data_IF_285608373101
#
_entry.id   IF_285608373101
#
_cell.length_a   1.000
_cell.length_b   1.000
_cell.length_c   1.000
_cell.angle_alpha   90.00
_cell.angle_beta   90.00
_cell.angle_gamma   90.00
#
_symmetry.space_group_name_H-M   'P 1'
#
loop_
_entity.id
_entity.type
_entity.pdbx_description
1 polymer ?
#
# COMPACT_ATOMS: atom_id res chain seq x y z
N UNK A 1 -13.47 5.88 17.56
CA UNK A 1 -13.95 5.99 16.23
C UNK A 1 -13.26 6.28 15.42
N UNK A 2 -12.91 5.84 13.94
CA UNK A 2 -11.54 6.03 12.84
C UNK A 2 -13.22 6.64 12.22
N UNK A 3 -12.32 8.07 12.21
CA UNK A 3 -13.02 8.80 10.49
C UNK A 3 -12.37 8.46 9.66
N UNK A 4 -12.78 7.63 8.72
CA UNK A 4 -12.47 7.45 7.51
C UNK A 4 -13.14 7.70 5.99
N UNK A 5 -13.15 8.97 5.68
CA UNK A 5 -14.09 9.14 4.25
C UNK A 5 -13.42 8.43 3.14
N UNK A 6 -14.28 7.55 2.67
CA UNK A 6 -13.34 6.63 1.08
C UNK A 6 -13.81 7.39 0.46
N UNK A 7 -12.77 7.51 -0.75
CA UNK A 7 -12.95 7.78 -2.16
C UNK A 7 -12.74 6.29 -2.84
N UNK A 8 -13.99 6.38 -4.01
CA UNK A 8 -13.79 5.35 -4.24
C UNK A 8 -13.11 5.21 -5.83
N UNK A 9 -12.22 4.34 -5.78
CA UNK A 9 -11.58 4.25 -7.14
C UNK A 9 -11.92 3.12 -8.01
N UNK A 10 -12.25 3.61 -9.16
CA UNK A 10 -12.70 2.46 -10.29
C UNK A 10 -12.21 1.11 -10.10
N UNK A 11 -10.83 0.64 -9.31
CA UNK A 11 -10.10 -0.82 -9.51
C UNK A 11 -10.31 -1.47 -7.96
N UNK A 12 -11.14 -2.72 -7.69
CA UNK A 12 -11.10 -2.78 -6.40
C UNK A 12 -10.34 -3.52 -5.34
N UNK A 13 -9.15 -3.18 -5.65
CA UNK A 13 -7.44 -4.13 -5.37
C UNK A 13 -7.07 -2.71 -4.34
N UNK A 14 -7.67 -1.80 -4.79
CA UNK A 14 -6.72 -0.72 -4.16
C UNK A 14 -7.91 0.22 -3.28
N UNK A 15 -7.50 0.94 -1.89
CA UNK A 15 -8.41 1.89 -1.20
C UNK A 15 -7.76 2.57 -1.04
N UNK A 16 -8.51 3.80 -1.20
CA UNK A 16 -7.91 5.46 -0.97
C UNK A 16 -9.33 5.51 0.01
N UNK A 17 -8.21 6.17 0.54
CA UNK A 17 -9.01 6.88 1.80
C UNK A 17 -8.69 8.59 2.23
N UNK A 18 -9.57 9.31 3.35
CA UNK A 18 -8.77 10.38 4.31
C UNK A 18 -8.72 9.77 5.14
N UNK A 19 -7.42 10.43 5.83
CA UNK A 19 -7.66 9.57 7.49
C UNK A 19 -6.79 11.04 8.08
N UNK A 20 -7.70 11.09 8.81
CA UNK A 20 -7.20 12.64 9.96
C UNK A 20 -5.85 12.12 11.02
N UNK A 21 -4.55 12.76 10.64
CA UNK A 21 -3.97 12.44 11.81
C UNK A 21 -3.82 12.52 12.51
N UNK A 22 -3.23 11.90 13.52
CA UNK A 22 -3.49 11.16 15.59
C UNK A 22 -2.33 11.90 15.58
N UNK A 23 -2.54 12.35 17.09
CA UNK A 23 -1.35 12.50 17.93
C UNK A 23 -0.14 11.52 17.97
N UNK A 24 1.00 11.07 17.76
CA UNK A 24 2.27 10.61 17.55
C UNK A 24 2.63 9.90 15.74
N UNK A 25 1.51 10.51 15.19
CA UNK A 25 1.05 9.07 13.74
C UNK A 25 2.69 10.16 13.03
N UNK A 26 3.31 9.31 12.42
CA UNK A 26 4.55 10.03 11.61
C UNK A 26 4.20 8.95 10.01
N UNK A 27 5.03 9.53 9.31
CA UNK A 27 5.03 9.16 7.87
C UNK A 27 4.87 7.55 7.72
N UNK A 28 6.10 7.09 8.82
CA UNK A 28 6.64 5.75 8.96
C UNK A 28 5.76 5.52 9.36
N UNK A 29 5.07 5.33 10.47
CA UNK A 29 4.05 4.62 10.90
C UNK A 29 2.69 4.57 10.64
N UNK A 30 2.44 5.47 9.58
CA UNK A 30 1.22 5.43 8.40
C UNK A 30 1.24 4.17 7.62
N UNK A 31 2.53 4.48 6.89
CA UNK A 31 3.08 3.53 5.96
C UNK A 31 3.00 1.72 6.13
N UNK A 32 3.73 1.58 7.30
CA UNK A 32 3.00 0.63 8.11
C UNK A 32 1.68 0.40 8.45
N UNK A 33 0.85 0.55 9.12
CA UNK A 33 -0.37 0.41 9.56
C UNK A 33 -1.57 0.37 8.29
N UNK A 34 -1.05 1.25 7.13
CA UNK A 34 -1.91 1.04 5.92
C UNK A 34 -1.11 0.25 4.87
N UNK A 35 0.13 -0.75 4.74
CA UNK A 35 0.39 -1.58 3.97
C UNK A 35 0.68 -0.87 2.69
N UNK A 36 1.37 0.30 2.80
CA UNK A 36 1.86 1.30 1.78
C UNK A 36 2.93 1.84 2.32
N UNK A 37 3.69 2.42 1.22
CA UNK A 37 4.86 3.07 1.48
C UNK A 37 5.29 4.10 1.73
N UNK A 38 6.28 5.25 2.46
CA UNK A 38 6.76 6.35 2.81
C UNK A 38 6.62 7.84 1.44
N UNK A 39 6.71 6.92 0.72
CA UNK A 39 6.89 7.56 -0.70
C UNK A 39 5.79 8.05 -1.07
N UNK A 40 4.89 6.98 -1.26
CA UNK A 40 3.43 6.80 -1.71
C UNK A 40 2.91 7.51 -0.59
N UNK A 41 2.75 7.67 0.44
CA UNK A 41 2.31 8.82 1.63
C UNK A 41 2.68 10.25 1.46
N UNK A 42 3.98 10.62 1.09
CA UNK A 42 4.43 11.71 0.90
C UNK A 42 4.13 12.32 -0.62
N UNK A 43 4.22 11.68 -1.84
CA UNK A 43 3.77 11.98 -3.14
C UNK A 43 2.40 12.07 -3.30
N UNK A 44 1.19 11.42 -2.38
CA UNK A 44 0.34 11.43 -2.68
C UNK A 44 -0.56 13.07 -1.75
N UNK A 45 0.21 13.45 -0.91
CA UNK A 45 -0.04 14.50 -0.48
C UNK A 45 0.71 15.74 -0.44
N UNK A 46 1.74 15.79 -0.97
CA UNK A 46 2.64 16.78 -1.45
C UNK A 46 3.76 17.21 -0.20
N UNK A 47 3.89 16.38 0.91
CA UNK A 47 4.55 16.47 1.94
C UNK A 47 5.80 16.94 1.94
N UNK A 48 6.33 18.12 2.36
CA UNK A 48 7.43 18.66 2.90
C UNK A 48 8.11 19.00 4.22
N UNK A 49 7.21 18.56 4.98
CA UNK A 49 7.20 18.55 6.33
C UNK A 49 6.94 17.30 7.15
N UNK A 50 7.33 17.05 8.16
CA UNK A 50 6.15 15.86 9.25
C UNK A 50 5.23 16.04 8.88
N UNK A 51 4.08 14.89 9.68
CA UNK A 51 2.26 14.35 9.69
C UNK A 51 2.16 15.60 11.06
N UNK A 52 1.21 16.73 10.55
CA UNK A 52 0.76 17.11 11.44
C UNK A 52 -0.76 16.44 12.23
N UNK A 53 -0.91 16.52 13.77
CA UNK A 53 -1.93 16.17 13.77
C UNK A 53 -3.22 17.34 13.88
N UNK A 54 -4.28 16.40 13.16
CA UNK A 54 -5.47 16.66 12.78
C UNK A 54 -5.85 17.07 10.89
N UNK A 55 -4.28 16.89 10.42
CA UNK A 55 -4.08 17.32 9.23
C UNK A 55 -5.04 15.69 8.18
N UNK A 56 -5.73 16.13 6.97
CA UNK A 56 -6.16 15.18 6.39
C UNK A 56 -5.18 14.75 4.88
N UNK A 57 -5.02 13.50 5.70
CA UNK A 57 -4.18 12.80 4.59
C UNK A 57 -4.82 11.64 3.57
N UNK A 58 -4.83 11.96 2.69
CA UNK A 58 -4.98 11.30 1.27
C UNK A 58 -4.30 9.90 1.52
N UNK A 59 -4.99 8.63 1.79
CA UNK A 59 -4.07 7.22 2.12
C UNK A 59 -4.37 6.44 1.32
N UNK A 60 -3.19 6.07 0.49
CA UNK A 60 -3.75 4.83 -0.08
C UNK A 60 -3.14 3.64 0.69
N UNK A 61 -4.54 2.36 0.98
CA UNK A 61 -4.13 0.82 0.88
C UNK A 61 -3.70 -0.25 0.05
N UNK A 62 -3.06 -1.00 0.43
CA UNK A 62 -3.03 -2.08 -0.30
C UNK A 62 -3.10 -3.71 0.64
N UNK A 63 -4.73 -3.95 0.07
CA UNK A 63 -5.04 -5.32 0.65
C UNK A 63 -4.04 -6.58 0.36
N UNK A 64 -3.97 -6.97 1.32
CA UNK A 64 -3.06 -8.78 1.09
C UNK A 64 -2.07 -8.66 1.81
N UNK A 65 -1.55 -9.81 1.52
CA UNK A 65 -0.90 -10.86 2.54
C UNK A 65 0.58 -10.16 1.40
N UNK A 66 1.53 -9.38 2.91
CA UNK A 66 3.12 -9.08 2.50
C UNK A 66 3.83 -9.93 2.48
N UNK A 67 4.39 -10.47 1.11
CA UNK A 67 5.16 -11.39 0.42
C UNK A 67 6.41 -10.84 -0.03
N UNK A 68 7.39 -11.03 0.65
CA UNK A 68 8.88 -10.70 0.07
C UNK A 68 9.17 -12.07 -0.99
N UNK A 69 10.19 -11.53 -2.38
CA UNK A 69 10.32 -12.48 -3.25
C UNK A 69 11.26 -13.07 -3.32
N UNK A 70 11.05 -14.71 -3.06
CA UNK A 70 12.45 -15.40 -2.88
C UNK A 70 13.76 -15.64 -4.29
N UNK A 71 14.30 -16.36 -4.28
CA UNK A 71 15.16 -16.90 -5.53
C UNK A 71 14.10 -17.98 -6.36
N UNK A 72 14.37 -17.66 -7.44
CA UNK A 72 13.51 -18.56 -8.14
C UNK A 72 12.18 -18.56 -7.95
N UNK A 73 11.66 -17.25 -7.41
CA UNK A 73 9.96 -17.00 -7.79
C UNK A 73 9.64 -16.17 -8.94
N UNK A 74 8.91 -16.47 -9.71
CA UNK A 74 8.05 -15.95 -10.62
C UNK A 74 6.81 -15.23 -10.29
N UNK A 75 6.08 -14.61 -10.96
CA UNK A 75 4.73 -14.39 -10.83
C UNK A 75 3.89 -15.45 -10.83
N UNK A 76 3.43 -16.21 -11.63
CA UNK A 76 2.99 -17.04 -11.59
C UNK A 76 3.08 -17.94 -10.63
N UNK A 77 4.83 -18.40 -10.18
CA UNK A 77 4.73 -19.31 -9.11
C UNK A 77 4.17 -19.26 -7.64
N UNK A 78 4.03 -17.47 -7.49
CA UNK A 78 3.58 -16.70 -6.37
C UNK A 78 2.06 -16.95 -6.30
N UNK A 79 1.45 -16.59 -7.56
CA UNK A 79 -0.04 -16.67 -7.86
C UNK A 79 -0.71 -17.92 -7.30
N UNK A 80 -0.08 -18.71 -8.03
CA UNK A 80 -0.20 -20.44 -7.97
C UNK A 80 0.00 -20.40 -6.28
N UNK A 81 1.17 -20.29 -5.47
CA UNK A 81 1.03 -20.71 -4.23
C UNK A 81 -0.09 -19.88 -3.01
N UNK A 82 -0.57 -18.79 -3.08
CA UNK A 82 -1.54 -18.24 -3.22
C UNK A 82 -3.05 -18.49 -3.62
N UNK A 83 -3.11 -19.09 -4.63
CA UNK A 83 -4.22 -19.52 -5.36
C UNK A 83 -5.19 -17.61 -5.41
N UNK A 84 -4.40 -17.10 -6.11
CA UNK A 84 -4.89 -15.54 -7.34
C UNK A 84 -4.11 -15.51 -7.87
N UNK A 85 -4.96 -14.59 -8.87
CA UNK A 85 -3.92 -14.13 -10.09
C UNK A 85 -2.83 -13.59 -10.44
N UNK A 86 -1.79 -13.99 -11.34
CA UNK A 86 -0.76 -13.22 -11.30
C UNK A 86 -0.75 -11.83 -11.89
N UNK A 87 -1.52 -11.30 -12.94
CA UNK A 87 -2.09 -10.02 -12.85
C UNK A 87 -2.42 -9.31 -12.07
N UNK A 88 -3.19 -9.67 -11.11
CA UNK A 88 -3.65 -9.28 -10.01
C UNK A 88 -2.71 -8.62 -8.65
N UNK A 89 -1.37 -9.42 -8.90
CA UNK A 89 -0.56 -9.11 -8.27
C UNK A 89 0.63 -8.35 -8.70
N UNK A 90 -0.07 -7.93 -10.23
CA UNK A 90 1.18 -7.06 -10.71
C UNK A 90 0.65 -5.24 -10.66
N UNK A 91 -0.40 -5.32 -10.99
CA UNK A 91 -1.53 -4.67 -11.17
C UNK A 91 -1.41 -3.84 -9.36
N UNK A 92 -1.99 -4.96 -8.50
CA UNK A 92 -1.89 -4.48 -6.58
C UNK A 92 -0.52 -3.71 -6.86
N UNK A 93 0.41 -4.16 -6.92
CA UNK A 93 1.58 -3.25 -6.52
C UNK A 93 2.28 -2.42 -7.09
N UNK A 94 2.07 -2.30 -8.79
CA UNK A 94 2.05 -1.30 -9.60
C UNK A 94 3.46 -1.59 -10.44
N UNK A 95 3.64 -2.61 -10.76
CA UNK A 95 5.29 -3.52 -10.97
C UNK A 95 5.15 -4.22 -12.58
N UNK A 96 5.69 -3.83 -13.54
CA UNK A 96 6.12 -4.95 -14.40
C UNK A 96 6.69 -5.88 -14.44
N UNK A 97 7.85 -5.71 -13.85
CA UNK A 97 8.79 -6.70 -13.16
C UNK A 97 9.03 -7.27 -11.22
N UNK A 98 9.28 -7.94 -10.98
CA UNK A 98 9.62 -8.61 -9.45
C UNK A 98 11.30 -8.67 -9.47
N UNK A 99 11.42 -8.51 -8.11
CA UNK A 99 13.34 -8.64 -7.66
C UNK A 99 13.20 -9.44 -6.47
N UNK A 100 14.15 -10.24 -6.42
CA UNK A 100 14.50 -10.87 -5.44
C UNK A 100 14.69 -9.83 -4.29
N UNK A 101 13.69 -10.24 -3.12
CA UNK A 101 13.89 -9.39 -1.82
C UNK A 101 13.09 -8.28 -1.88
N UNK A 102 12.25 -7.57 -3.21
CA UNK A 102 11.06 -7.15 -3.09
C UNK A 102 10.13 -7.70 -2.12
N UNK A 103 9.17 -6.71 -1.44
CA UNK A 103 8.06 -6.98 -0.86
C UNK A 103 7.23 -6.37 -2.17
N UNK A 104 6.13 -7.51 -1.73
CA UNK A 104 4.70 -7.45 -2.34
C UNK A 104 3.64 -7.53 -2.15
N UNK A 105 2.29 -7.22 -2.35
CA UNK A 105 0.97 -7.89 -1.82
C UNK A 105 0.65 -8.94 -2.65
N UNK A 106 -0.06 -10.12 -2.21
CA UNK A 106 -0.74 -11.00 -2.59
C UNK A 106 -2.26 -10.75 -2.12
#
# INVERSE_FOLDING_TARGET
>A
MINKIKLNSVYDNKKTFIYIAQKEDTVQSLAERFHTTQEVIISLNGLTEDVSKGEYLVIERIDGVEYTVMPCDTVESIAEKFCVNAVDIMLKNKVDVIYVGQKIYV
#
